data_IF_066313194813
#
_entry.id   IF_066313194813
#
_cell.length_a   1.000
_cell.length_b   1.000
_cell.length_c   1.000
_cell.angle_alpha   90.00
_cell.angle_beta   90.00
_cell.angle_gamma   90.00
#
_symmetry.space_group_name_H-M   'P 1'
#
loop_
_entity.id
_entity.type
_entity.pdbx_description
1 polymer ?
#
# COMPACT_ATOMS: atom_id res chain seq x y z
N UNK A 1 -30.62 10.16 -1.59
CA UNK A 1 -30.02 9.30 -2.53
C UNK A 1 -28.56 8.45 -2.04
N UNK A 2 -28.97 7.14 -1.45
CA UNK A 2 -28.14 6.36 -1.44
C UNK A 2 -27.25 5.73 -2.10
N UNK A 3 -27.78 5.57 -3.60
CA UNK A 3 -26.49 6.11 -4.81
C UNK A 3 -25.50 6.99 -4.19
N UNK A 4 -26.14 8.12 -4.39
CA UNK A 4 -24.90 9.04 -3.96
C UNK A 4 -23.83 9.12 -3.36
N UNK A 5 -24.15 8.42 -2.15
CA UNK A 5 -23.55 8.24 -1.41
C UNK A 5 -22.58 7.07 -0.61
N UNK A 6 -23.28 5.97 -1.13
CA UNK A 6 -22.73 4.72 -0.28
C UNK A 6 -22.82 3.83 -1.66
N UNK A 7 -22.45 4.37 -2.94
CA UNK A 7 -21.82 3.61 -3.83
C UNK A 7 -20.49 3.91 -4.55
N UNK A 8 -19.92 2.45 -4.99
CA UNK A 8 -18.27 3.48 -4.82
C UNK A 8 -18.01 2.06 -6.21
N UNK A 9 -17.20 2.92 -7.39
CA UNK A 9 -16.98 1.85 -8.63
C UNK A 9 -15.70 1.45 -8.62
N UNK A 10 -15.22 0.31 -8.55
CA UNK A 10 -13.88 -0.12 -9.06
C UNK A 10 -13.56 -0.55 -10.93
N UNK A 11 -12.52 0.09 -11.53
CA UNK A 11 -12.71 -0.47 -12.44
C UNK A 11 -11.10 -1.27 -12.03
N UNK A 12 -10.99 -2.34 -13.16
CA UNK A 12 -9.79 -3.49 -13.32
C UNK A 12 -9.32 -2.77 -14.68
N UNK A 13 -8.14 -2.93 -14.92
CA UNK A 13 -7.52 -2.45 -15.81
C UNK A 13 -6.77 -3.28 -16.49
N UNK A 14 -6.63 -3.45 -17.31
CA UNK A 14 -5.61 -4.63 -18.69
C UNK A 14 -5.21 -3.21 -20.07
N UNK A 15 -4.58 -3.89 -20.93
CA UNK A 15 -3.37 -3.92 -21.67
C UNK A 15 -4.74 -3.05 -22.62
N UNK A 16 -5.95 -3.05 -22.74
CA UNK A 16 -6.85 -2.62 -23.28
C UNK A 16 -7.19 -1.00 -23.07
N UNK A 17 -7.13 -1.14 -21.57
CA UNK A 17 -8.02 -0.12 -21.25
C UNK A 17 -7.67 1.11 -20.82
N UNK A 18 -8.19 2.47 -20.98
CA UNK A 18 -7.79 4.02 -21.16
C UNK A 18 -8.26 4.56 -19.93
N UNK A 19 -7.66 4.61 -18.92
CA UNK A 19 -7.89 5.62 -17.67
C UNK A 19 -8.84 6.96 -17.20
N UNK A 20 -8.06 7.59 -18.84
CA UNK A 20 -9.67 8.59 -19.08
C UNK A 20 -10.58 8.18 -20.01
N UNK A 21 -10.50 7.41 -20.69
CA UNK A 21 -12.12 7.19 -21.09
C UNK A 21 -12.83 7.07 -20.26
N UNK A 22 -12.41 5.91 -19.01
CA UNK A 22 -12.95 4.94 -17.82
C UNK A 22 -13.83 6.52 -17.12
N UNK A 23 -12.49 7.39 -16.63
CA UNK A 23 -13.35 8.10 -16.05
C UNK A 23 -14.30 9.26 -16.23
N UNK A 24 -13.70 9.62 -17.84
CA UNK A 24 -15.10 10.51 -17.82
C UNK A 24 -16.11 9.93 -18.54
N UNK A 25 -16.62 8.68 -18.86
CA UNK A 25 -17.55 7.84 -18.71
C UNK A 25 -18.26 7.31 -17.10
N UNK A 26 -17.78 7.26 -16.27
CA UNK A 26 -18.04 7.01 -14.98
C UNK A 26 -18.61 8.46 -14.19
N UNK A 27 -17.73 9.48 -14.72
CA UNK A 27 -18.26 11.19 -14.64
C UNK A 27 -19.58 11.80 -15.13
N UNK A 28 -19.67 11.53 -16.81
CA UNK A 28 -20.57 11.11 -17.12
C UNK A 28 -22.17 10.80 -17.07
N UNK A 29 -21.87 9.21 -16.88
CA UNK A 29 -23.34 8.85 -16.52
C UNK A 29 -23.42 8.03 -15.32
N UNK A 30 -22.77 8.54 -13.95
CA UNK A 30 -23.05 8.64 -12.98
C UNK A 30 -22.98 9.99 -11.82
N UNK A 31 -21.78 10.87 -12.27
CA UNK A 31 -21.47 12.02 -11.46
C UNK A 31 -20.69 11.83 -10.51
N UNK A 32 -19.76 10.61 -10.77
CA UNK A 32 -19.02 9.84 -9.92
C UNK A 32 -17.42 9.58 -10.46
N UNK A 33 -16.77 9.48 -9.15
CA UNK A 33 -15.10 8.88 -9.73
C UNK A 33 -15.24 7.38 -9.40
N UNK A 34 -14.58 6.44 -9.95
CA UNK A 34 -14.13 5.40 -10.23
C UNK A 34 -12.60 4.96 -9.74
N UNK A 35 -12.24 4.09 -8.62
CA UNK A 35 -11.17 3.88 -8.18
C UNK A 35 -10.37 2.87 -9.63
N UNK A 36 -9.70 2.52 -9.26
CA UNK A 36 -8.63 1.75 -10.46
C UNK A 36 -7.82 0.66 -9.97
N UNK A 37 -8.04 -0.53 -10.20
CA UNK A 37 -7.09 -1.51 -9.78
C UNK A 37 -6.75 -2.13 -10.95
N UNK A 38 -5.19 -2.73 -10.43
CA UNK A 38 -4.68 -3.48 -11.57
C UNK A 38 -5.36 -5.49 -11.43
N UNK A 39 -4.82 -6.15 -12.49
CA UNK A 39 -5.33 -7.16 -12.49
C UNK A 39 -4.33 -7.99 -11.36
N UNK A 40 -5.09 -8.78 -10.43
CA UNK A 40 -4.17 -9.53 -9.57
C UNK A 40 -3.51 -10.76 -10.20
N UNK A 41 -2.46 -10.68 -9.50
CA UNK A 41 -0.84 -11.23 -10.00
C UNK A 41 -1.20 -12.63 -8.84
N UNK A 42 -2.33 -12.71 -8.08
CA UNK A 42 -2.27 -13.76 -7.62
C UNK A 42 -2.64 -15.45 -8.06
N UNK A 43 -2.09 -16.38 -8.05
CA UNK A 43 -2.65 -17.71 -8.03
C UNK A 43 -2.81 -17.65 -9.39
N UNK A 44 -1.98 -16.93 -10.39
CA UNK A 44 -2.13 -17.31 -12.16
C UNK A 44 -1.63 -18.20 -12.54
N UNK A 45 -2.69 -18.99 -13.82
CA UNK A 45 -2.45 -20.24 -14.05
C UNK A 45 -1.34 -20.31 -15.52
N UNK A 46 -1.72 -19.38 -15.61
CA UNK A 46 -1.22 -18.81 -17.04
C UNK A 46 -0.67 -17.23 -17.43
N UNK A 47 1.31 -17.43 -17.08
CA UNK A 47 1.50 -16.11 -17.06
C UNK A 47 1.54 -15.65 -18.53
N UNK A 48 1.63 -16.10 -18.96
CA UNK A 48 1.80 -15.70 -20.54
C UNK A 48 0.28 -14.27 -20.88
N UNK A 49 -0.56 -15.13 -20.94
CA UNK A 49 -1.95 -14.51 -20.65
C UNK A 49 -1.64 -13.27 -19.81
N UNK A 50 -1.43 -13.75 -18.57
CA UNK A 50 -1.54 -12.31 -17.51
C UNK A 50 -0.18 -11.36 -18.34
N UNK A 51 0.98 -11.46 -18.07
CA UNK A 51 1.57 -10.74 -18.85
C UNK A 51 1.17 -9.60 -20.10
N UNK A 52 0.38 -10.10 -21.15
CA UNK A 52 0.27 -9.74 -22.32
C UNK A 52 -1.22 -8.81 -22.03
N UNK A 53 -2.08 -9.16 -20.82
CA UNK A 53 -3.08 -7.89 -20.48
C UNK A 53 -2.69 -7.24 -19.11
N UNK A 54 -1.91 -7.56 -18.94
CA UNK A 54 -1.00 -6.71 -17.47
C UNK A 54 -1.04 -5.33 -18.21
N UNK A 55 -1.73 -4.11 -17.08
CA UNK A 55 -1.18 -2.94 -16.97
C UNK A 55 -1.02 -2.61 -16.03
N UNK A 56 0.13 -1.01 -15.66
CA UNK A 56 -0.08 -0.71 -14.27
C UNK A 56 -1.01 0.91 -14.36
N UNK A 57 -1.64 0.68 -12.87
CA UNK A 57 -2.47 1.70 -12.97
C UNK A 57 -1.35 2.94 -13.06
N UNK A 58 -0.16 3.01 -12.45
CA UNK A 58 1.01 3.91 -12.04
C UNK A 58 1.37 4.22 -13.29
N UNK A 59 2.15 3.60 -14.08
CA UNK A 59 2.42 3.88 -15.73
C UNK A 59 1.19 4.71 -16.17
N UNK A 60 0.07 3.76 -16.07
CA UNK A 60 -0.97 4.70 -17.19
C UNK A 60 -1.53 6.21 -16.81
N UNK A 61 -1.08 6.38 -15.30
CA UNK A 61 -1.63 7.68 -14.84
C UNK A 61 -0.26 8.83 -15.49
N UNK A 62 0.59 8.04 -14.96
CA UNK A 62 2.33 9.12 -15.41
C UNK A 62 2.47 9.10 -16.34
N UNK A 63 1.86 8.52 -17.66
CA UNK A 63 1.95 8.94 -19.22
C UNK A 63 0.48 9.43 -19.78
N UNK A 64 -0.14 9.95 -18.75
CA UNK A 64 -1.47 10.80 -19.02
C UNK A 64 -1.03 12.31 -19.80
N UNK A 65 -1.74 12.73 -20.73
CA UNK A 65 -2.10 14.37 -20.87
C UNK A 65 -2.20 15.32 -19.87
N UNK A 66 -3.23 14.50 -18.92
CA UNK A 66 -4.49 14.78 -18.04
C UNK A 66 -3.76 14.33 -16.72
N UNK A 67 -2.57 14.41 -16.26
CA UNK A 67 -1.92 13.98 -14.77
C UNK A 67 -2.35 14.89 -13.82
N UNK A 68 -2.33 16.50 -13.76
CA UNK A 68 -2.91 17.04 -13.15
C UNK A 68 -4.37 16.67 -12.57
N UNK A 69 -5.64 16.42 -13.66
CA UNK A 69 -6.52 16.36 -13.60
C UNK A 69 -6.86 15.03 -12.95
N UNK A 70 -6.31 13.83 -13.17
CA UNK A 70 -6.19 12.52 -12.64
C UNK A 70 -5.74 12.83 -11.29
N UNK A 71 -4.73 13.43 -11.03
CA UNK A 71 -3.98 13.91 -9.39
C UNK A 71 -5.39 14.59 -8.40
N UNK A 72 -6.07 15.68 -9.53
CA UNK A 72 -6.91 15.98 -8.95
C UNK A 72 -8.25 15.17 -8.47
N UNK A 73 -8.75 14.21 -9.36
CA UNK A 73 -9.94 13.76 -9.19
C UNK A 73 -9.69 12.19 -8.71
N UNK A 74 -8.54 11.78 -8.82
CA UNK A 74 -8.32 10.42 -7.94
C UNK A 74 -7.95 10.71 -6.31
N UNK A 75 -7.03 11.65 -6.43
CA UNK A 75 -6.59 12.19 -4.70
C UNK A 75 -5.65 10.83 -4.21
N UNK A 76 -5.91 10.01 -3.14
CA UNK A 76 -4.75 9.11 -3.03
C UNK A 76 -5.36 8.26 -3.63
N UNK A 77 -6.28 7.77 -4.80
CA UNK A 77 -5.91 6.86 -5.65
C UNK A 77 -5.21 7.39 -7.05
N UNK A 78 -4.25 8.19 -6.77
CA UNK A 78 -2.98 8.73 -7.54
C UNK A 78 -1.69 8.23 -7.18
N UNK A 79 -1.01 7.40 -7.78
CA UNK A 79 0.59 7.28 -7.07
C UNK A 79 1.12 8.40 -6.88
N UNK A 80 0.96 10.03 -7.24
CA UNK A 80 1.65 11.19 -7.08
C UNK A 80 1.44 11.50 -5.65
N UNK A 81 -0.13 11.56 -5.48
CA UNK A 81 -0.71 12.33 -4.24
C UNK A 81 -0.61 10.80 -3.21
N UNK A 82 -0.93 9.77 -3.28
CA UNK A 82 -0.40 8.76 -2.56
C UNK A 82 1.40 8.82 -1.59
N UNK A 83 2.16 9.00 -2.49
CA UNK A 83 3.53 9.28 -2.15
C UNK A 83 3.73 10.74 -1.65
N UNK A 84 3.10 11.80 -1.97
CA UNK A 84 2.76 12.69 -1.19
C UNK A 84 2.22 12.93 -0.05
N UNK A 85 1.30 12.16 0.05
CA UNK A 85 0.63 11.53 1.52
C UNK A 85 1.79 10.97 2.46
N UNK A 86 2.23 10.00 2.12
CA UNK A 86 3.37 9.18 2.83
C UNK A 86 4.51 10.26 3.18
N UNK A 87 4.86 11.00 2.49
CA UNK A 87 5.77 12.18 2.24
C UNK A 87 5.27 13.23 3.47
N UNK A 88 4.45 13.58 3.46
CA UNK A 88 3.60 14.43 4.57
C UNK A 88 3.35 13.94 6.05
N UNK A 89 2.35 13.24 5.52
CA UNK A 89 2.19 12.34 7.12
C UNK A 89 3.41 11.89 7.85
N UNK A 90 4.50 11.16 7.45
CA UNK A 90 5.93 10.56 8.20
C UNK A 90 6.52 11.04 7.75
N UNK A 91 7.04 12.08 7.68
CA UNK A 91 8.37 13.28 6.89
C UNK A 91 8.30 14.23 7.28
N UNK A 92 6.88 15.18 6.90
CA UNK A 92 6.69 16.35 7.90
C UNK A 92 6.94 16.34 9.56
N UNK A 93 7.04 17.54 10.07
CA UNK A 93 6.47 17.47 11.42
C UNK A 93 5.60 18.08 11.31
N UNK A 94 4.16 17.94 10.43
CA UNK A 94 2.94 18.84 10.70
C UNK A 94 1.90 17.73 11.32
N UNK A 95 2.00 16.59 11.20
CA UNK A 95 0.93 15.30 11.91
C UNK A 95 1.57 13.81 12.76
N UNK A 96 1.08 14.84 14.07
CA UNK A 96 1.38 13.35 15.31
C UNK A 96 0.00 12.35 15.24
N UNK A 97 0.62 11.30 15.46
CA UNK A 97 -0.27 10.22 15.85
C UNK A 97 -1.09 10.30 17.13
N UNK A 98 -0.41 10.64 18.10
CA UNK A 98 -1.05 11.02 19.72
C UNK A 98 -0.54 12.20 19.94
N UNK A 99 -1.03 12.62 20.84
CA UNK A 99 -0.28 13.76 22.39
C UNK A 99 0.68 13.52 22.53
N UNK A 100 1.23 11.88 22.86
CA UNK A 100 2.61 12.09 23.42
C UNK A 100 3.72 11.98 22.08
N UNK A 101 3.32 12.10 20.99
CA UNK A 101 4.12 12.05 19.65
C UNK A 101 4.32 13.48 19.73
N UNK A 102 3.20 14.01 19.89
CA UNK A 102 3.16 16.00 19.61
C UNK A 102 3.84 16.08 20.92
N UNK A 103 3.75 16.05 22.35
CA UNK A 103 4.66 16.77 23.18
C UNK A 103 5.97 16.38 23.40
N UNK A 104 6.15 14.41 23.27
CA UNK A 104 7.58 14.15 23.37
C UNK A 104 8.56 13.83 21.69
N UNK A 105 7.74 14.31 21.24
CA UNK A 105 8.68 13.38 19.76
C UNK A 105 8.16 11.79 19.60
N UNK A 106 8.94 11.81 18.02
CA UNK A 106 9.01 10.57 18.15
C UNK A 106 10.50 9.69 19.09
N UNK A 107 10.16 9.15 20.22
CA UNK A 107 11.58 8.67 20.55
C UNK A 107 12.07 7.45 19.78
N UNK A 108 13.14 7.18 19.76
CA UNK A 108 13.53 5.75 18.73
C UNK A 108 12.87 4.71 19.26
N UNK A 109 11.94 4.55 18.94
CA UNK A 109 11.31 3.19 19.20
C UNK A 109 11.81 2.50 18.39
N UNK A 110 12.21 1.16 18.92
CA UNK A 110 12.47 -0.11 17.65
C UNK A 110 11.72 -0.51 16.23
N UNK A 111 12.19 0.52 15.60
CA UNK A 111 11.72 0.20 14.17
C UNK A 111 11.34 -1.09 13.58
N UNK A 112 9.93 -1.34 13.52
CA UNK A 112 9.23 -2.45 13.13
C UNK A 112 10.03 -2.18 11.31
N UNK A 113 10.50 -3.18 10.93
CA UNK A 113 11.31 -2.95 9.61
C UNK A 113 10.21 -2.87 8.60
N UNK A 114 9.28 -2.44 8.60
CA UNK A 114 8.37 -2.64 7.38
C UNK A 114 7.06 -1.95 7.42
N UNK A 115 6.67 -1.94 6.84
CA UNK A 115 4.59 -1.21 7.03
C UNK A 115 4.19 -2.31 6.91
N UNK A 116 4.32 -3.83 7.38
CA UNK A 116 3.37 -5.01 7.30
C UNK A 116 2.63 -4.96 8.80
N UNK A 117 1.55 -5.73 8.71
CA UNK A 117 0.69 -5.40 10.00
C UNK A 117 1.19 -6.68 10.85
N UNK A 118 1.08 -6.36 12.33
CA UNK A 118 1.58 -7.24 13.28
C UNK A 118 0.22 -8.59 13.17
N UNK A 119 0.98 -9.78 12.97
CA UNK A 119 -0.34 -10.42 13.09
C UNK A 119 -1.15 -10.22 14.88
N UNK A 120 -2.35 -10.69 14.56
CA UNK A 120 -3.47 -10.30 15.57
C UNK A 120 -3.47 -8.66 16.85
N UNK A 121 -2.67 -7.60 15.76
CA UNK A 121 -3.26 -6.24 16.00
C UNK A 121 -4.40 -5.90 15.28
N UNK A 122 -4.87 -6.83 14.23
CA UNK A 122 -6.11 -6.00 13.33
C UNK A 122 -7.13 -7.13 13.24
N UNK A 123 -7.75 -7.05 12.56
CA UNK A 123 -8.70 -8.56 12.64
C UNK A 123 -8.01 -9.23 11.04
N UNK A 124 -9.07 -10.92 11.92
CA UNK A 124 -8.68 -11.50 11.27
C UNK A 124 -9.33 -11.93 10.01
N UNK A 125 -8.21 -12.71 9.23
CA UNK A 125 -9.18 -13.53 7.87
C UNK A 125 -9.57 -14.78 7.71
N UNK A 126 -10.68 -15.60 7.40
CA UNK A 126 -10.91 -17.17 7.28
C UNK A 126 -11.08 -17.22 5.71
N UNK A 127 -10.70 -17.90 5.45
CA UNK A 127 -10.65 -18.05 3.66
C UNK A 127 -11.72 -19.18 3.76
N UNK A 128 -12.51 -19.77 2.19
CA UNK A 128 -13.47 -20.98 2.21
C UNK A 128 -12.94 -21.99 2.68
N UNK A 129 -11.50 -22.22 2.80
CA UNK A 129 -10.95 -23.80 2.98
C UNK A 129 -10.57 -23.76 4.59
N UNK A 130 -11.04 -22.73 5.17
CA UNK A 130 -10.66 -22.57 6.27
C UNK A 130 -9.50 -22.22 6.86
N UNK A 131 -8.47 -21.42 6.26
CA UNK A 131 -7.56 -20.86 6.30
C UNK A 131 -7.43 -19.47 7.10
N UNK A 132 -6.99 -19.69 8.49
CA UNK A 132 -6.84 -17.82 9.04
C UNK A 132 -5.43 -17.02 8.59
N UNK A 133 -5.54 -15.80 8.04
CA UNK A 133 -5.04 -14.78 7.65
C UNK A 133 -4.80 -14.01 8.63
N UNK A 134 -3.74 -13.59 8.72
CA UNK A 134 -3.62 -11.83 8.87
C UNK A 134 -3.99 -10.72 8.48
N UNK A 135 -4.39 -10.82 7.15
CA UNK A 135 -4.56 -10.02 6.18
C UNK A 135 -4.92 -10.54 4.83
N UNK A 136 -6.29 -9.74 4.58
CA UNK A 136 -7.08 -10.07 2.67
C UNK A 136 -5.43 -10.43 1.58
N UNK A 137 -5.29 -9.34 1.87
CA UNK A 137 -3.76 -9.00 0.77
C UNK A 137 -2.62 -9.91 0.54
N UNK A 138 -1.95 -10.85 1.49
CA UNK A 138 -1.23 -11.51 1.99
C UNK A 138 -1.96 -12.81 1.12
N UNK A 139 -0.66 -14.11 0.96
CA UNK A 139 -0.38 -15.44 -0.27
C UNK A 139 -1.33 -16.20 0.67
N UNK A 140 -1.97 -16.92 0.48
CA UNK A 140 -2.70 -18.28 1.41
C UNK A 140 -1.57 -19.32 1.99
N UNK A 141 -0.79 -18.93 1.49
CA UNK A 141 0.71 -19.72 2.34
C UNK A 141 1.48 -19.09 3.60
N UNK A 142 1.07 -17.67 4.03
CA UNK A 142 1.30 -17.22 5.42
C UNK A 142 -0.19 -17.52 6.17
N UNK A 143 -0.51 -18.40 6.07
CA UNK A 143 -1.80 -18.94 7.10
C UNK A 143 -1.24 -18.91 8.69
N UNK A 144 -1.44 -18.32 9.51
CA UNK A 144 -1.51 -18.44 10.59
C UNK A 144 -2.00 -19.47 11.31
N UNK A 145 -2.92 -19.76 11.47
CA UNK A 145 -3.75 -21.32 11.45
C UNK A 145 -4.87 -21.34 10.55
N UNK A 146 -5.66 -22.65 11.13
CA UNK A 146 -7.11 -23.25 10.50
C UNK A 146 -8.24 -23.59 11.29
N UNK A 147 -9.15 -23.07 10.87
CA UNK A 147 -10.48 -23.89 10.97
C UNK A 147 -11.08 -25.03 10.44
N UNK A 148 -11.55 -25.87 11.19
CA UNK A 148 -11.48 -27.27 10.66
C UNK A 148 -13.22 -27.51 11.81
N UNK A 149 -14.03 -28.74 11.51
CA UNK A 149 -14.69 -29.17 12.30
C UNK A 149 -14.79 -29.55 13.33
N UNK A 150 -13.21 -30.12 13.65
CA UNK A 150 -12.52 -30.49 14.77
C UNK A 150 -12.70 -29.29 15.62
N UNK A 151 -12.33 -27.63 15.21
CA UNK A 151 -12.59 -26.45 15.79
C UNK A 151 -11.22 -25.83 15.19
N UNK A 152 -10.78 -24.54 15.85
CA UNK A 152 -10.13 -24.07 16.05
C UNK A 152 -8.13 -24.09 15.84
N UNK A 153 -7.25 -23.89 15.13
CA UNK A 153 -5.80 -24.78 15.37
C UNK A 153 -5.16 -22.74 14.58
N UNK A 154 -4.73 -22.95 16.38
CA UNK A 154 -3.77 -21.13 16.63
C UNK A 154 -2.42 -21.39 17.56
N UNK A 155 -1.79 -21.83 16.88
CA UNK A 155 -0.16 -21.65 17.99
C UNK A 155 -0.02 -20.34 17.98
N UNK A 156 -0.86 -19.05 18.67
CA UNK A 156 0.58 -17.77 19.17
C UNK A 156 1.75 -17.71 19.37
N UNK A 157 2.66 -18.95 20.26
CA UNK A 157 3.93 -19.01 20.34
C UNK A 157 4.62 -19.30 19.07
N UNK A 158 4.48 -20.11 18.57
CA UNK A 158 4.60 -20.92 17.16
C UNK A 158 4.47 -19.62 16.31
N UNK A 159 3.68 -18.80 15.98
CA UNK A 159 3.22 -17.60 14.96
C UNK A 159 4.57 -16.66 15.58
N UNK A 160 4.90 -16.50 17.05
CA UNK A 160 5.41 -15.01 16.97
C UNK A 160 6.98 -15.52 17.20
N UNK A 161 7.29 -17.10 17.24
CA UNK A 161 8.51 -17.54 16.59
C UNK A 161 9.09 -17.54 15.34
N UNK A 162 8.23 -18.06 14.58
CA UNK A 162 8.35 -17.87 12.67
C UNK A 162 8.21 -16.56 12.72
N UNK A 163 7.88 -15.03 12.88
CA UNK A 163 7.74 -14.09 12.62
C UNK A 163 9.23 -13.43 13.47
N UNK A 164 9.44 -13.29 14.45
CA UNK A 164 10.62 -13.19 15.17
C UNK A 164 11.70 -13.51 14.35
N UNK A 165 12.13 -15.32 14.42
CA UNK A 165 13.40 -16.01 14.08
C UNK A 165 13.63 -16.20 12.66
N UNK A 166 11.85 -16.13 11.64
CA UNK A 166 12.21 -16.23 10.61
C UNK A 166 11.76 -15.10 9.26
N UNK A 167 11.30 -14.08 9.07
CA UNK A 167 10.84 -13.30 8.84
C UNK A 167 11.75 -12.36 9.71
N UNK A 168 11.34 -11.66 10.57
CA UNK A 168 12.15 -10.13 10.97
C UNK A 168 13.44 -9.97 11.18
N UNK A 169 14.10 -11.70 11.74
CA UNK A 169 15.91 -11.84 11.72
C UNK A 169 16.36 -11.83 10.20
N UNK A 170 15.66 -11.80 9.22
CA UNK A 170 16.12 -12.06 7.77
C UNK A 170 16.06 -10.48 6.79
N UNK A 171 14.52 -9.76 7.69
CA UNK A 171 14.35 -8.40 6.67
C UNK A 171 15.32 -7.47 6.99
N UNK A 172 15.77 -7.41 8.64
CA UNK A 172 16.15 -6.32 9.71
C UNK A 172 17.05 -5.96 8.87
N UNK A 173 18.57 -6.86 8.69
CA UNK A 173 19.24 -6.40 7.53
C UNK A 173 19.30 -5.53 6.52
N UNK A 174 18.33 -5.67 5.93
CA UNK A 174 18.05 -5.09 4.19
C UNK A 174 17.39 -3.22 4.98
N UNK A 175 16.39 -3.51 6.10
CA UNK A 175 15.67 -2.71 6.67
C UNK A 175 16.59 -1.43 7.70
N UNK A 176 17.63 -1.83 7.96
CA UNK A 176 18.31 -0.95 8.65
C UNK A 176 19.31 0.03 7.66
N UNK A 177 19.54 -0.26 6.38
CA UNK A 177 19.61 0.04 5.65
C UNK A 177 19.41 1.22 4.36
N UNK A 178 18.29 0.65 5.03
CA UNK A 178 17.18 1.73 3.62
C UNK A 178 16.78 3.28 4.76
N UNK A 179 16.48 4.44 3.89
CA UNK A 179 16.68 5.07 4.31
C UNK A 179 14.54 5.60 4.02
N UNK A 180 13.87 4.65 3.47
CA UNK A 180 12.64 4.83 3.74
C UNK A 180 12.59 4.33 4.93
N UNK A 181 13.00 3.75 5.96
CA UNK A 181 12.24 3.03 7.12
C UNK A 181 11.91 3.53 8.20
N UNK A 182 11.27 5.18 8.23
CA UNK A 182 10.38 5.78 8.96
C UNK A 182 9.13 5.94 8.13
N UNK A 183 9.16 5.48 7.07
CA UNK A 183 8.10 6.39 6.33
C UNK A 183 7.37 5.08 5.10
N UNK A 184 8.05 3.52 5.54
CA UNK A 184 8.00 2.54 4.77
C UNK A 184 6.76 1.30 5.14
N UNK A 185 5.51 1.46 3.88
CA UNK A 185 4.19 1.20 3.50
C UNK A 185 4.80 -0.34 2.78
N UNK A 186 5.91 -0.82 2.34
CA UNK A 186 6.20 -2.29 2.31
C UNK A 186 5.79 -3.43 3.05
N UNK A 187 4.77 -4.18 2.38
CA UNK A 187 4.84 -5.21 3.59
C UNK A 187 5.78 -6.74 3.32
N UNK A 188 6.39 -6.88 4.47
CA UNK A 188 7.38 -7.93 3.93
C UNK A 188 6.94 -9.08 3.74
N UNK A 189 5.89 -9.87 3.12
CA UNK A 189 5.13 -10.46 2.67
C UNK A 189 5.43 -10.40 0.90
N UNK A 190 5.79 -9.29 0.49
CA UNK A 190 5.95 -9.26 -0.63
C UNK A 190 7.29 -9.13 -1.28
N UNK A 191 8.40 -9.39 -0.25
CA UNK A 191 10.02 -9.42 -0.55
C UNK A 191 10.57 -10.53 -0.49
N UNK A 192 9.81 -11.15 -1.39
CA UNK A 192 10.84 -12.88 -1.05
C UNK A 192 10.93 -13.34 0.27
N UNK A 193 10.47 -13.34 1.25
CA UNK A 193 10.80 -13.56 2.62
C UNK A 193 10.85 -14.71 2.66
N UNK A 194 10.08 -15.66 2.28
CA UNK A 194 10.17 -17.05 1.94
C UNK A 194 11.79 -17.96 1.70
N UNK A 195 12.27 -16.93 0.42
CA UNK A 195 13.36 -17.15 0.07
C UNK A 195 14.88 -17.19 1.08
N UNK A 196 16.04 -17.33 0.11
CA UNK A 196 17.13 -17.59 0.76
C UNK A 196 17.58 -15.85 0.58
N UNK A 197 17.38 -15.02 -0.11
CA UNK A 197 17.65 -13.70 -0.44
C UNK A 197 16.70 -12.54 -0.13
N UNK A 198 16.32 -11.87 0.78
CA UNK A 198 15.27 -11.24 0.37
C UNK A 198 15.60 -10.08 -0.24
N UNK A 199 14.10 -9.69 -1.10
CA UNK A 199 14.55 -8.44 -1.97
C UNK A 199 13.30 -7.28 -1.87
N UNK A 200 13.73 -6.22 -1.37
CA UNK A 200 12.85 -5.30 -1.13
C UNK A 200 12.43 -4.33 -2.25
N UNK A 201 11.67 -4.39 -2.95
CA UNK A 201 11.48 -3.49 -4.42
C UNK A 201 11.67 -1.74 -3.70
N UNK A 202 11.12 -1.87 -2.51
CA UNK A 202 11.05 -0.61 -2.35
C UNK A 202 12.14 0.10 -0.90
N UNK A 203 13.05 -0.89 -0.85
CA UNK A 203 14.71 -0.25 -0.63
C UNK A 203 14.99 0.85 -1.07
N UNK A 204 15.44 2.27 -0.47
CA UNK A 204 16.23 3.46 -1.09
C UNK A 204 17.59 3.66 -0.26
N UNK A 205 18.47 3.90 -1.14
CA UNK A 205 19.86 4.33 -0.42
C UNK A 205 19.27 5.63 -0.57
N UNK A 206 20.50 5.95 0.24
CA UNK A 206 20.90 8.11 -0.11
C UNK A 206 20.18 8.73 -1.05
N UNK A 207 21.00 8.09 -2.35
CA UNK A 207 20.70 8.95 -3.45
C UNK A 207 19.06 8.96 -3.63
N UNK A 208 18.37 7.57 -3.74
CA UNK A 208 17.46 7.18 -4.26
C UNK A 208 16.35 7.86 -3.62
N UNK A 209 16.43 8.26 -2.21
CA UNK A 209 15.97 8.62 -1.23
C UNK A 209 15.73 10.44 -1.29
N UNK A 210 16.76 10.99 -1.22
CA UNK A 210 17.26 12.16 -2.04
C UNK A 210 16.31 12.52 -2.90
N UNK A 211 16.32 11.73 -4.43
CA UNK A 211 15.30 11.75 -5.30
C UNK A 211 13.81 11.66 -4.42
N UNK A 212 13.32 11.08 -3.61
CA UNK A 212 12.34 11.10 -3.36
C UNK A 212 11.77 12.30 -2.68
N UNK A 213 12.39 12.55 -1.58
CA UNK A 213 12.61 13.83 -0.72
C UNK A 213 12.26 15.25 -2.15
N UNK A 214 12.84 15.34 -3.03
CA UNK A 214 12.97 16.22 -4.18
C UNK A 214 11.38 15.99 -5.27
N UNK A 215 11.63 14.94 -5.23
CA UNK A 215 10.27 15.07 -6.48
C UNK A 215 8.69 15.20 -5.34
N UNK A 216 8.63 15.30 -4.51
CA UNK A 216 7.98 15.35 -3.56
C UNK A 216 7.54 16.87 -3.24
N UNK A 217 8.45 17.55 -2.63
CA UNK A 217 8.71 19.08 -2.85
C UNK A 217 8.59 19.38 -4.29
N UNK A 218 8.84 19.51 -5.37
CA UNK A 218 8.82 19.90 -6.63
C UNK A 218 7.32 19.84 -7.19
N UNK A 219 6.57 18.57 -6.51
CA UNK A 219 5.31 18.34 -7.17
C UNK A 219 4.56 19.79 -6.77
N UNK A 220 4.46 19.63 -5.12
CA UNK A 220 4.36 20.58 -4.23
C UNK A 220 4.03 22.22 -4.56
N UNK A 221 5.43 22.36 -4.99
CA UNK A 221 5.75 23.67 -5.65
C UNK A 221 4.91 23.93 -6.91
N UNK A 222 4.81 22.81 -7.58
CA UNK A 222 4.23 22.91 -9.10
C UNK A 222 2.69 23.16 -8.94
N UNK A 223 1.92 22.22 -7.26
CA UNK A 223 0.69 22.35 -7.05
C UNK A 223 0.65 22.56 -5.58
N UNK A 224 0.22 23.74 -5.58
CA UNK A 224 0.06 24.40 -3.77
C UNK A 224 -1.33 23.38 -3.64
N UNK A 225 -2.16 23.29 -3.99
CA UNK A 225 -3.78 22.99 -3.88
C UNK A 225 -3.35 21.37 -3.39
N UNK A 226 -2.18 20.39 -3.80
CA UNK A 226 -2.10 19.10 -3.02
C UNK A 226 -2.16 18.95 -1.79
N UNK A 227 -1.12 20.26 -1.17
CA UNK A 227 -0.68 20.37 0.09
C UNK A 227 -1.85 20.23 1.09
N UNK A 228 -2.98 21.38 0.89
CA UNK A 228 -4.01 21.66 1.52
C UNK A 228 -5.20 20.34 1.41
N UNK A 229 -5.43 19.98 0.27
CA UNK A 229 -6.33 19.01 0.25
C UNK A 229 -5.75 17.96 0.64
N UNK A 230 -4.67 17.21 0.59
CA UNK A 230 -3.85 16.29 1.20
C UNK A 230 -4.31 16.17 2.85
N UNK A 231 -3.68 17.29 3.70
CA UNK A 231 -3.67 17.18 4.46
C UNK A 231 -5.25 17.44 5.26
N UNK A 232 -5.96 18.13 4.50
CA UNK A 232 -7.72 18.32 5.10
C UNK A 232 -8.44 17.01 4.99
N UNK A 233 -8.14 16.19 3.60
CA UNK A 233 -9.52 15.40 3.55
C UNK A 233 -8.46 14.24 3.30
N UNK A 234 -7.27 13.76 3.48
CA UNK A 234 -7.09 12.26 3.78
C UNK A 234 -6.00 11.91 5.26
N UNK A 235 -6.55 11.28 6.02
CA UNK A 235 -5.90 10.35 7.18
C UNK A 235 -5.67 8.87 7.21
N UNK A 236 -3.79 8.67 7.72
CA UNK A 236 -3.82 7.89 7.62
C UNK A 236 -3.82 6.61 8.91
N UNK A 237 -4.55 7.40 9.76
CA UNK A 237 -4.48 6.86 11.48
C UNK A 237 -5.91 6.54 11.41
#
# INVERSE_FOLDING_TARGET
DYFQHSVVFNSVIHSKSNIERILDFFEKEFGRQTMFSELSNKSVVNKEVYDSMYRSVIGSIALSARQRELDEKLMYGSPTISSLTYYLHHLSNEVFKDYRTMFYGVKKLSLLPTGSCIPFSRKLFVTVTGKILACEHISHEFALGRVSEQGVKLNLEEIAQKYNEQYYSKITPVCKKCYMQKCCGQCMFYTGIQEQKVVCRNYKNYDSFAKYLATNLNYMEQNPWAYDRVMKEISLY
#
